data_IF_909065721790
#
_entry.id   IF_909065721790
#
_cell.length_a   1.000
_cell.length_b   1.000
_cell.length_c   1.000
_cell.angle_alpha   90.00
_cell.angle_beta   90.00
_cell.angle_gamma   90.00
#
_symmetry.space_group_name_H-M   'P 1'
#
loop_
_entity.id
_entity.type
_entity.pdbx_description
1 polymer ?
#
# COMPACT_ATOMS: atom_id res chain seq x y z
N UNK A 1 -8.44 20.32 -16.19
CA UNK A 1 -7.65 19.31 -15.45
C UNK A 1 -6.56 18.57 -15.29
N UNK A 2 -5.98 18.40 -14.75
CA UNK A 2 -4.46 17.69 -14.68
C UNK A 2 -4.65 16.46 -14.94
N UNK A 3 -3.41 16.09 -16.20
CA UNK A 3 -3.46 15.20 -16.28
C UNK A 3 -1.52 14.63 -16.48
N UNK A 4 -1.45 13.39 -16.07
CA UNK A 4 0.30 13.12 -15.89
C UNK A 4 -0.13 11.75 -16.93
N UNK A 5 0.97 10.95 -17.54
CA UNK A 5 1.21 10.16 -18.36
C UNK A 5 2.15 8.86 -17.83
N UNK A 6 1.81 8.23 -17.98
CA UNK A 6 2.43 6.67 -18.10
C UNK A 6 2.71 5.99 -19.06
N UNK A 7 3.26 6.06 -19.24
CA UNK A 7 4.31 5.11 -20.83
C UNK A 7 3.86 6.07 -21.78
N UNK A 8 3.61 7.55 -21.97
CA UNK A 8 2.56 7.78 -23.45
C UNK A 8 1.22 8.13 -23.19
N UNK A 9 0.29 6.90 -22.25
CA UNK A 9 -0.77 7.09 -21.82
C UNK A 9 -1.58 8.17 -21.06
N UNK A 10 -2.18 9.40 -21.00
CA UNK A 10 -2.03 10.03 -20.41
C UNK A 10 -3.56 10.07 -19.44
N UNK A 11 -3.31 10.11 -18.06
CA UNK A 11 -4.50 10.26 -17.13
C UNK A 11 -4.88 11.26 -16.53
N UNK A 12 -6.16 11.08 -16.47
CA UNK A 12 -7.01 12.61 -15.63
C UNK A 12 -6.68 12.56 -14.33
N UNK A 13 -6.27 13.28 -13.70
CA UNK A 13 -5.70 13.19 -12.09
C UNK A 13 -6.85 14.14 -11.25
N UNK A 14 -7.68 13.06 -10.79
CA UNK A 14 -8.66 13.28 -9.52
C UNK A 14 -8.31 14.24 -8.68
N UNK A 15 -7.49 13.48 -7.61
CA UNK A 15 -7.12 14.09 -6.45
C UNK A 15 -6.25 13.19 -5.85
N UNK A 16 -5.25 14.27 -5.01
CA UNK A 16 -4.20 13.64 -4.06
C UNK A 16 -4.91 12.87 -3.18
N UNK A 17 -4.48 10.84 -2.79
CA UNK A 17 -4.66 10.58 -1.71
C UNK A 17 -3.67 10.44 -0.90
N UNK A 18 -2.62 10.49 -1.31
CA UNK A 18 -1.46 10.11 -0.20
C UNK A 18 -0.25 10.96 -0.17
N UNK A 19 0.16 11.98 0.24
CA UNK A 19 1.64 12.84 0.45
C UNK A 19 2.72 11.78 1.27
N UNK A 20 3.29 10.55 0.73
CA UNK A 20 4.02 10.34 1.19
C UNK A 20 5.59 10.74 1.24
N UNK A 21 6.27 9.89 1.95
CA UNK A 21 7.81 9.81 2.42
C UNK A 21 8.48 9.65 0.88
N UNK A 22 8.30 8.53 0.20
CA UNK A 22 9.02 8.15 -1.37
C UNK A 22 7.85 8.87 -2.22
N UNK A 23 6.91 9.61 -2.11
CA UNK A 23 5.94 9.78 -3.34
C UNK A 23 4.82 10.39 -3.42
N UNK A 24 4.24 10.66 -3.97
CA UNK A 24 2.72 11.00 -3.77
C UNK A 24 1.75 10.38 -4.89
N UNK A 25 0.83 9.93 -4.15
CA UNK A 25 0.19 9.15 -4.66
C UNK A 25 -1.40 9.76 -4.93
N UNK A 26 -2.08 9.74 -6.09
CA UNK A 26 -2.88 10.33 -6.91
C UNK A 26 -4.34 9.45 -7.04
N UNK A 27 -5.70 9.77 -7.15
CA UNK A 27 -6.57 9.19 -7.99
C UNK A 27 -6.76 9.36 -9.34
N UNK A 28 -6.26 8.69 -10.47
CA UNK A 28 -6.38 9.34 -11.68
C UNK A 28 -7.50 7.91 -12.51
N UNK A 29 -7.73 8.44 -13.44
CA UNK A 29 -8.68 7.84 -14.89
C UNK A 29 -8.30 7.71 -15.92
N UNK A 30 -8.90 7.06 -16.77
CA UNK A 30 -8.50 6.93 -17.90
C UNK A 30 -10.12 7.03 -18.83
N UNK A 31 -11.14 7.22 -17.72
CA UNK A 31 -12.13 7.86 -18.67
C UNK A 31 -12.88 6.61 -18.20
N UNK A 32 -13.06 5.06 -17.92
CA UNK A 32 -13.43 3.76 -17.50
C UNK A 32 -13.20 3.59 -16.59
N UNK A 33 -11.89 3.69 -16.10
CA UNK A 33 -11.72 3.01 -15.21
C UNK A 33 -10.86 3.77 -13.54
N UNK A 34 -10.70 3.29 -12.61
CA UNK A 34 -9.84 4.49 -11.64
C UNK A 34 -8.36 3.85 -11.23
N UNK A 35 -7.43 4.23 -10.77
CA UNK A 35 -5.97 3.65 -10.77
C UNK A 35 -5.47 4.60 -9.81
N UNK A 36 -4.59 4.36 -9.23
CA UNK A 36 -3.55 4.98 -8.44
C UNK A 36 -2.35 4.99 -9.42
N UNK A 37 -1.63 6.11 -9.40
CA UNK A 37 -0.51 6.55 -9.44
C UNK A 37 0.30 7.30 -8.72
N UNK A 38 1.82 6.56 -8.22
CA UNK A 38 2.50 7.41 -7.22
C UNK A 38 4.00 7.66 -8.19
N UNK A 39 3.71 9.26 -8.11
CA UNK A 39 4.79 9.78 -8.51
C UNK A 39 5.99 9.70 -7.06
N UNK A 40 6.89 9.25 -7.85
CA UNK A 40 8.26 9.26 -6.39
C UNK A 40 8.72 10.14 -6.94
N UNK A 41 9.43 11.35 -5.48
CA UNK A 41 9.95 12.25 -5.57
C UNK A 41 11.36 12.18 -4.67
N UNK A 42 12.51 12.14 -5.44
CA UNK A 42 13.63 12.88 -4.76
C UNK A 42 13.78 13.97 -3.60
N UNK A 43 12.73 14.25 -2.58
CA UNK A 43 13.02 15.63 -1.83
C UNK A 43 13.72 15.46 -0.56
N UNK A 44 14.49 16.01 0.03
CA UNK A 44 15.63 15.80 0.78
C UNK A 44 14.89 15.27 2.29
N UNK A 45 15.76 14.17 2.35
CA UNK A 45 15.46 13.17 3.83
C UNK A 45 16.57 12.76 4.40
N UNK A 46 16.78 13.18 5.86
CA UNK A 46 17.78 13.09 6.58
C UNK A 46 17.80 11.73 6.68
N UNK A 47 16.86 10.84 7.15
CA UNK A 47 17.06 8.91 7.06
C UNK A 47 16.93 8.26 6.01
N UNK A 48 17.00 9.03 4.71
CA UNK A 48 16.44 7.91 3.56
C UNK A 48 17.96 8.49 2.27
N UNK A 49 18.26 7.23 2.08
CA UNK A 49 18.99 7.18 1.00
C UNK A 49 18.86 7.21 -0.02
N UNK A 50 18.40 7.70 -1.18
CA UNK A 50 18.00 8.18 -2.48
C UNK A 50 18.99 7.10 -3.35
N UNK A 51 18.42 5.97 -3.54
CA UNK A 51 18.75 4.68 -4.38
C UNK A 51 17.85 4.59 -5.91
N UNK A 52 17.73 3.42 -6.30
CA UNK A 52 16.41 3.30 -7.16
C UNK A 52 15.15 2.77 -6.44
N UNK A 53 14.92 3.87 -6.13
CA UNK A 53 13.26 3.83 -5.61
C UNK A 53 12.18 3.01 -6.22
N UNK A 54 12.40 2.88 -7.74
CA UNK A 54 10.99 2.72 -8.44
C UNK A 54 11.76 0.95 -8.49
N UNK A 55 12.86 0.48 -8.91
CA UNK A 55 13.27 -0.52 -8.92
C UNK A 55 13.02 -1.14 -7.36
N UNK A 56 13.04 -0.69 -6.09
CA UNK A 56 13.03 -1.21 -4.69
C UNK A 56 11.41 -1.86 -5.06
N UNK A 57 10.77 -0.42 -5.45
CA UNK A 57 9.02 -1.22 -4.93
C UNK A 57 8.68 -2.02 -5.66
N UNK A 58 9.60 -2.00 -6.87
CA UNK A 58 8.79 -3.17 -8.08
C UNK A 58 9.33 -4.91 -7.21
N UNK A 59 10.38 -4.55 -6.94
CA UNK A 59 11.05 -5.94 -6.02
C UNK A 59 10.15 -6.48 -4.76
N UNK A 60 9.67 -5.23 -4.04
CA UNK A 60 9.12 -5.17 -2.80
C UNK A 60 7.52 -5.68 -3.19
N UNK A 61 7.08 -5.56 -4.42
CA UNK A 61 5.89 -5.86 -4.92
C UNK A 61 5.44 -7.42 -5.27
N UNK A 62 6.84 -7.78 -6.22
CA UNK A 62 6.73 -9.09 -6.24
C UNK A 62 7.34 -10.10 -5.44
N UNK A 63 8.25 -9.53 -4.31
CA UNK A 63 8.02 -10.37 -2.67
C UNK A 63 6.58 -10.99 -1.88
N UNK A 64 5.94 -9.87 -1.93
CA UNK A 64 4.31 -9.43 -1.18
C UNK A 64 3.51 -10.73 -2.14
N UNK A 65 3.74 -9.72 -3.88
CA UNK A 65 2.61 -10.84 -4.45
C UNK A 65 3.11 -12.80 -4.43
N UNK A 66 4.70 -13.02 -4.49
CA UNK A 66 4.98 -14.34 -4.28
C UNK A 66 4.66 -15.10 -2.78
N UNK A 67 4.36 -14.05 -2.10
CA UNK A 67 4.05 -14.44 -0.99
C UNK A 67 2.48 -14.74 -0.24
N UNK A 68 2.12 -14.19 -1.38
CA UNK A 68 0.08 -14.51 -1.80
C UNK A 68 -0.45 -13.66 -1.29
N UNK A 69 0.00 -12.41 -1.00
CA UNK A 69 -0.54 -10.98 -0.30
C UNK A 69 -2.00 -11.02 -0.73
N UNK A 70 -2.52 -10.16 -0.79
CA UNK A 70 -3.79 -9.51 -1.60
C UNK A 70 -3.26 -7.95 -2.00
N UNK A 71 -3.06 -7.61 -3.03
CA UNK A 71 -2.08 -6.40 -2.89
C UNK A 71 -3.00 -5.90 -4.50
N UNK A 72 -3.18 -4.40 -4.78
CA UNK A 72 -3.56 -3.56 -6.24
C UNK A 72 -2.63 -3.99 -7.03
N UNK A 73 -3.43 -4.51 -7.90
CA UNK A 73 -2.45 -4.86 -9.27
C UNK A 73 -1.65 -3.81 -10.07
N UNK A 74 -0.35 -4.90 -10.47
CA UNK A 74 0.71 -3.39 -10.83
C UNK A 74 0.21 -3.63 -12.35
N UNK A 75 -0.31 -2.18 -12.69
CA UNK A 75 -0.99 -2.77 -14.16
C UNK A 75 0.18 -1.56 -15.57
N UNK A 76 0.74 -0.64 -14.76
CA UNK A 76 2.10 -0.48 -15.51
C UNK A 76 3.31 0.19 -14.77
N UNK A 77 4.81 0.41 -15.18
CA UNK A 77 5.50 1.43 -14.58
C UNK A 77 6.56 2.12 -15.71
N UNK A 78 6.12 3.45 -15.36
CA UNK A 78 7.00 4.24 -15.84
C UNK A 78 8.80 4.63 -15.10
N UNK A 79 9.71 3.93 -15.83
CA UNK A 79 11.22 4.30 -15.02
C UNK A 79 11.46 5.09 -15.40
N UNK A 80 11.49 5.97 -16.54
CA UNK A 80 11.92 7.12 -17.26
C UNK A 80 11.66 8.55 -16.02
N UNK A 81 9.97 8.82 -16.18
CA UNK A 81 9.38 9.28 -15.07
C UNK A 81 9.16 8.90 -13.46
N UNK A 82 9.61 7.83 -13.18
CA UNK A 82 9.29 7.25 -12.10
C UNK A 82 7.79 7.50 -11.28
N UNK A 83 7.11 7.06 -12.28
CA UNK A 83 6.20 6.63 -11.86
C UNK A 83 5.06 5.17 -12.01
N UNK A 84 4.77 5.27 -11.26
CA UNK A 84 4.00 3.52 -10.55
C UNK A 84 2.68 3.77 -10.83
N UNK A 85 1.46 2.86 -11.66
CA UNK A 85 0.21 2.78 -11.97
C UNK A 85 -0.34 1.36 -11.35
N UNK A 86 -1.29 1.27 -10.17
CA UNK A 86 -1.57 0.19 -9.89
C UNK A 86 -3.12 0.22 -9.71
N UNK A 87 -3.96 -0.52 -9.38
CA UNK A 87 -5.71 -0.95 -9.76
C UNK A 87 -5.71 0.10 -8.22
N UNK A 88 -6.82 0.75 -8.40
CA UNK A 88 -7.29 1.57 -6.96
C UNK A 88 -8.58 0.90 -6.45
N UNK A 89 -8.41 0.52 -4.93
CA UNK A 89 -9.17 -0.33 -4.38
C UNK A 89 -10.03 0.87 -3.53
N UNK A 90 -11.21 0.97 -3.87
CA UNK A 90 -12.14 1.52 -3.09
C UNK A 90 -12.43 1.04 -2.07
N UNK A 91 -12.95 1.92 -0.91
CA UNK A 91 -13.52 1.61 0.06
C UNK A 91 -12.98 2.33 1.90
N UNK A 92 -13.12 1.66 2.90
CA UNK A 92 -12.91 2.34 4.07
C UNK A 92 -11.45 1.51 4.32
N UNK A 93 -10.60 2.38 4.84
CA UNK A 93 -8.92 2.01 5.47
C UNK A 93 -9.57 1.29 6.60
N UNK A 94 -9.02 0.69 6.68
CA UNK A 94 -8.82 -0.26 8.71
C UNK A 94 -8.94 0.52 9.67
N UNK A 95 -7.93 2.18 9.51
CA UNK A 95 -8.11 3.47 10.06
C UNK A 95 -9.45 3.79 10.28
N UNK A 96 -10.46 4.08 9.20
CA UNK A 96 -11.69 4.54 9.44
C UNK A 96 -12.61 3.25 9.85
N UNK A 97 -12.40 2.05 9.97
CA UNK A 97 -13.16 1.31 10.64
C UNK A 97 -12.69 1.14 12.21
N UNK A 98 -11.95 1.33 12.17
CA UNK A 98 -11.34 1.55 13.78
C UNK A 98 -12.23 2.70 14.57
N UNK A 99 -12.26 3.98 13.76
CA UNK A 99 -12.42 5.65 14.80
C UNK A 99 -13.50 5.10 14.18
N UNK A 100 -14.96 4.36 13.47
CA UNK A 100 -16.32 4.16 13.40
C UNK A 100 -16.48 2.89 14.05
N UNK A 101 -15.45 2.58 14.95
CA UNK A 101 -16.24 1.15 15.53
C UNK A 101 -16.70 0.21 14.62
N UNK A 102 -16.35 -0.11 13.24
CA UNK A 102 -16.73 -1.08 12.45
C UNK A 102 -15.93 -1.86 12.25
N UNK A 103 -14.95 -2.01 13.07
CA UNK A 103 -13.87 -2.85 12.63
C UNK A 103 -14.42 -4.44 13.34
N UNK A 104 -14.42 -5.43 12.28
CA UNK A 104 -14.69 -6.65 13.06
C UNK A 104 -13.89 -8.03 12.94
N UNK A 105 -14.15 -8.74 14.26
CA UNK A 105 -12.97 -10.16 14.07
C UNK A 105 -12.62 -10.44 12.81
N UNK A 106 -13.40 -11.15 11.96
CA UNK A 106 -13.19 -11.65 10.73
C UNK A 106 -11.88 -10.77 10.36
N UNK A 107 -12.19 -9.20 9.82
CA UNK A 107 -11.11 -8.36 9.39
C UNK A 107 -9.57 -8.86 10.14
N UNK A 108 -9.99 -9.36 11.51
CA UNK A 108 -8.06 -9.34 12.29
C UNK A 108 -8.14 -10.38 11.88
N UNK A 109 -8.48 -11.31 11.65
CA UNK A 109 -8.25 -12.65 11.32
C UNK A 109 -7.33 -12.35 9.67
N UNK A 110 -8.18 -12.13 8.85
CA UNK A 110 -7.66 -11.29 7.42
C UNK A 110 -6.31 -10.76 7.85
N UNK A 111 -6.00 -9.88 8.70
CA UNK A 111 -4.42 -9.57 8.77
C UNK A 111 -3.71 -10.09 9.28
N UNK A 112 -4.43 -11.62 10.79
CA UNK A 112 -3.43 -12.25 10.83
C UNK A 112 -3.05 -12.93 10.02
N UNK A 113 -3.90 -13.38 8.98
CA UNK A 113 -4.11 -14.82 7.76
C UNK A 113 -2.91 -14.13 6.75
N UNK A 114 -2.06 -12.83 7.03
CA UNK A 114 -1.45 -12.09 6.01
C UNK A 114 -0.19 -12.36 6.73
N UNK A 115 -0.06 -12.19 8.27
CA UNK A 115 1.03 -12.52 8.82
C UNK A 115 1.63 -14.22 8.64
N UNK A 116 0.55 -15.06 8.60
CA UNK A 116 1.17 -16.36 8.79
C UNK A 116 1.75 -16.70 6.99
N UNK A 117 1.10 -15.40 5.98
CA UNK A 117 1.94 -15.66 4.80
C UNK A 117 2.71 -15.44 4.87
N UNK A 118 3.65 -13.94 5.54
CA UNK A 118 4.75 -13.29 5.42
C UNK A 118 5.78 -14.20 6.30
N UNK A 119 5.37 -14.67 7.71
CA UNK A 119 6.50 -14.82 8.52
C UNK A 119 7.30 -15.95 7.92
N UNK A 120 7.25 -16.95 7.26
CA UNK A 120 8.01 -18.08 7.15
C UNK A 120 8.96 -17.76 5.88
N UNK A 121 8.68 -17.00 5.18
CA UNK A 121 9.36 -16.05 4.60
C UNK A 121 10.33 -14.59 4.94
N UNK A 122 10.47 -14.28 6.40
CA UNK A 122 11.27 -13.53 6.56
C UNK A 122 10.85 -12.33 6.12
N UNK A 123 9.41 -12.10 5.70
CA UNK A 123 9.01 -10.59 5.59
C UNK A 123 7.85 -9.93 6.23
N UNK A 124 8.51 -8.69 6.65
CA UNK A 124 7.71 -7.83 7.19
C UNK A 124 6.76 -6.51 6.13
N UNK A 125 5.44 -6.26 7.07
CA UNK A 125 4.97 -5.10 6.33
C UNK A 125 4.49 -4.17 7.40
N UNK A 126 3.80 -2.86 6.72
CA UNK A 126 4.16 -2.14 7.75
C UNK A 126 2.13 -2.37 8.27
N UNK A 127 1.98 -2.61 9.33
CA UNK A 127 0.46 -3.09 9.47
C UNK A 127 -0.03 -1.79 9.80
N UNK A 128 0.31 -1.13 10.25
CA UNK A 128 -0.25 0.66 10.47
C UNK A 128 -2.08 0.59 9.51
N UNK A 129 -3.16 0.88 10.58
CA UNK A 129 -4.40 0.50 9.92
C UNK A 129 -4.60 1.61 8.49
N UNK A 130 -3.89 2.53 8.40
CA UNK A 130 -3.87 3.77 7.10
C UNK A 130 -3.38 2.61 6.28
N UNK A 131 -2.90 1.23 5.78
CA UNK A 131 -2.38 0.43 4.59
C UNK A 131 -3.09 -0.33 4.44
N UNK A 132 -4.62 -0.90 4.58
CA UNK A 132 -5.42 -1.49 4.71
C UNK A 132 -7.05 -1.24 4.03
N UNK A 133 -7.54 -1.41 3.15
CA UNK A 133 -8.77 -1.02 2.57
C UNK A 133 -9.37 -1.83 2.70
N UNK A 134 -10.63 -2.26 3.18
CA UNK A 134 -11.58 -3.25 2.75
C UNK A 134 -12.49 -3.05 1.77
N UNK A 135 -12.72 -3.93 0.84
CA UNK A 135 -13.34 -3.76 0.13
C UNK A 135 -14.37 -5.05 -0.31
N UNK A 136 -15.77 -5.31 -0.26
CA UNK A 136 -16.66 -6.60 -0.83
C UNK A 136 -16.25 -7.98 0.58
N UNK A 137 -16.07 -7.21 1.80
CA UNK A 137 -15.49 -8.12 2.71
C UNK A 137 -14.06 -8.52 2.68
N UNK A 138 -13.25 -8.01 1.82
CA UNK A 138 -11.80 -8.28 1.73
C UNK A 138 -10.85 -6.82 2.15
N UNK A 139 -10.26 -7.52 3.30
CA UNK A 139 -8.96 -6.38 3.27
C UNK A 139 -7.74 -6.86 1.90
N UNK A 140 -7.26 -5.59 1.52
CA UNK A 140 -6.35 -5.41 1.00
C UNK A 140 -5.22 -4.76 1.25
N UNK A 141 -4.10 -4.90 1.39
CA UNK A 141 -2.76 -4.02 1.29
C UNK A 141 -2.14 -3.45 0.90
N UNK A 142 -2.52 -1.98 0.59
CA UNK A 142 -2.50 -1.02 -0.32
C UNK A 142 -0.88 -0.24 -0.69
N UNK A 143 -0.56 -0.75 0.26
CA UNK A 143 1.00 -0.52 -0.52
C UNK A 143 1.72 -1.63 -0.27
N UNK A 144 3.21 -1.29 -1.54
CA UNK A 144 4.04 -2.35 -2.05
C UNK A 144 4.90 -2.37 -1.20
N UNK A 145 5.40 -2.14 0.08
CA UNK A 145 6.71 -1.77 0.57
C UNK A 145 6.39 -2.70 1.90
N UNK A 146 7.73 -3.49 1.92
CA UNK A 146 7.96 -4.76 2.92
C UNK A 146 9.33 -4.37 3.35
N UNK A 147 9.89 -5.08 4.42
CA UNK A 147 11.12 -5.20 5.21
C UNK A 147 11.01 -6.50 5.37
N UNK A 148 12.47 -6.82 6.26
CA UNK A 148 12.69 -7.77 6.95
C UNK A 148 11.93 -8.28 7.94
N UNK A 149 12.00 -9.19 8.06
CA UNK A 149 10.97 -9.67 9.74
C UNK A 149 11.70 -8.62 10.55
N UNK A 150 10.95 -8.24 11.74
CA UNK A 150 11.31 -7.28 12.63
C UNK A 150 10.51 -7.30 14.11
N UNK A 151 10.52 -8.69 14.86
CA UNK A 151 10.06 -8.81 16.15
C UNK A 151 9.24 -6.69 16.61
N UNK A 152 9.34 -6.51 16.90
CA UNK A 152 8.59 -4.68 17.01
C UNK A 152 7.81 -4.55 16.23
N UNK A 153 7.72 -4.88 14.90
CA UNK A 153 6.64 -4.41 14.23
C UNK A 153 5.83 -5.73 13.62
N UNK A 154 6.11 -6.88 15.10
CA UNK A 154 5.27 -7.87 14.65
C UNK A 154 3.33 -7.12 14.65
N UNK A 155 2.78 -8.04 14.00
CA UNK A 155 1.19 -7.44 14.01
C UNK A 155 0.80 -7.61 15.37
N UNK A 156 1.01 -8.58 16.45
CA UNK A 156 1.12 -9.30 17.64
C UNK A 156 0.81 -7.38 18.38
N UNK A 157 2.08 -6.96 18.35
CA UNK A 157 2.57 -5.83 19.28
C UNK A 157 1.66 -4.52 18.33
N UNK A 158 1.20 -4.40 17.57
CA UNK A 158 0.75 -3.53 17.24
C UNK A 158 -0.98 -3.20 17.39
N UNK A 159 -1.68 -4.85 17.13
CA UNK A 159 -3.06 -4.68 17.15
C UNK A 159 -3.31 -5.00 18.47
N UNK A 160 -2.49 -6.41 19.40
CA UNK A 160 -3.06 -6.75 20.30
C UNK A 160 -3.17 -6.33 22.04
N UNK A 161 -1.85 -5.24 21.63
CA UNK A 161 -1.89 -4.43 22.44
C UNK A 161 -2.47 -3.52 23.00
N UNK A 162 -3.65 -2.95 22.22
CA UNK A 162 -4.74 -2.48 22.14
C UNK A 162 -5.96 -2.80 22.67
N UNK A 163 -6.39 -3.80 22.36
CA UNK A 163 -7.00 -4.96 22.77
C UNK A 163 -6.77 -4.94 24.58
N UNK A 164 -5.47 -5.76 24.67
CA UNK A 164 -5.17 -5.99 26.19
C UNK A 164 -5.94 -4.90 27.02
N UNK A 165 -6.03 -3.12 26.55
CA UNK A 165 -5.83 -2.24 27.23
C UNK A 165 -7.40 -1.79 27.60
N UNK A 166 -8.08 -2.49 26.64
CA UNK A 166 -9.56 -2.48 26.94
C UNK A 166 -10.29 -3.97 28.33
#
# INVERSE_FOLDING_TARGET
MDTMSVNGKAFTVIKLLVKGKGGYSYLVSDGEHNYVLKQIHHEPCSYYTFGNKIQSELNDYERLKNAGLRLPKLIDCDVENERILKDYIDGKTAYELVLQNEMKPEYIEQIREMCRLLNPKGINIDYFPTNFILNNGLLWYIDYECNDYMEERNFCLLYTSDAADD
#
